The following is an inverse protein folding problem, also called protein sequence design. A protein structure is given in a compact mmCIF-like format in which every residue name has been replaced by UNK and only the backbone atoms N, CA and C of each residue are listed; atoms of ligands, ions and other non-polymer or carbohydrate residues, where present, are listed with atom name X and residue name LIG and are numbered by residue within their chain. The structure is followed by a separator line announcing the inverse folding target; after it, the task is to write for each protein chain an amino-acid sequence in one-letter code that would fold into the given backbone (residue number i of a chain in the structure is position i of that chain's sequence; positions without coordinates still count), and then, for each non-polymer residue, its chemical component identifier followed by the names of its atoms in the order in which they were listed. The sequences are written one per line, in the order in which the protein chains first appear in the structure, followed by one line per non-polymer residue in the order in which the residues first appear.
data_IF_708686343493
#
_entry.id   IF_708686343493
#
_cell.length_a   1.000
_cell.length_b   1.000
_cell.length_c   1.000
_cell.angle_alpha   90.00
_cell.angle_beta   90.00
_cell.angle_gamma   90.00
#
_symmetry.space_group_name_H-M   'P 1'
#
loop_
_entity.id
_entity.type
_entity.pdbx_description
1 polymer ?
#
# COMPACT_ATOMS: atom_id res chain seq x y z
N UNK A 1 -11.31 -13.67 -18.06
CA UNK A 1 -9.69 -13.23 -18.55
C UNK A 1 -8.76 -14.10 -17.68
N UNK A 2 -7.71 -14.39 -18.88
CA UNK A 2 -6.75 -15.19 -18.85
C UNK A 2 -6.30 -14.94 -17.53
N UNK A 3 -5.33 -16.16 -16.96
CA UNK A 3 -4.51 -16.01 -15.46
C UNK A 3 -3.21 -15.39 -15.83
N UNK A 4 -2.99 -15.40 -17.35
CA UNK A 4 -1.53 -14.61 -17.56
C UNK A 4 -1.42 -12.83 -17.96
N UNK A 5 -2.89 -13.03 -17.59
CA UNK A 5 -3.04 -10.99 -17.78
C UNK A 5 -3.63 -10.52 -15.99
N UNK A 6 -3.64 -10.99 -15.30
CA UNK A 6 -4.21 -10.70 -13.87
C UNK A 6 -3.30 -11.15 -13.27
N UNK A 7 -2.07 -11.87 -13.50
CA UNK A 7 -1.37 -12.50 -12.32
C UNK A 7 -1.41 -13.80 -11.58
N UNK A 8 -0.77 -14.83 -11.15
CA UNK A 8 -0.76 -15.79 -10.53
C UNK A 8 -0.74 -15.33 -9.17
N UNK A 9 -2.11 -16.55 -8.25
CA UNK A 9 -2.74 -16.12 -7.05
C UNK A 9 -2.10 -17.45 -6.37
N UNK A 10 -2.22 -16.86 -5.11
CA UNK A 10 -1.82 -18.21 -4.08
C UNK A 10 -2.84 -18.09 -3.25
N UNK A 11 -3.54 -19.51 -3.14
CA UNK A 11 -4.22 -20.41 -2.18
C UNK A 11 -3.96 -19.99 -0.78
N UNK A 12 -4.65 -19.29 0.29
CA UNK A 12 -4.62 -19.37 1.00
C UNK A 12 -5.67 -19.83 1.70
N UNK A 13 -5.56 -21.15 2.80
CA UNK A 13 -6.59 -21.43 3.31
C UNK A 13 -6.91 -20.90 4.37
N UNK A 14 -8.06 -20.87 4.82
CA UNK A 14 -8.56 -20.41 5.83
C UNK A 14 -8.31 -20.92 7.36
N UNK A 15 -8.95 -20.12 8.26
CA UNK A 15 -8.43 -20.45 9.65
C UNK A 15 -8.38 -19.88 10.64
N UNK A 16 -8.16 -19.66 12.23
CA UNK A 16 -7.61 -18.41 12.86
C UNK A 16 -6.40 -17.87 13.14
N UNK A 17 -6.27 -16.86 13.53
CA UNK A 17 -5.25 -16.39 13.98
C UNK A 17 -5.14 -15.15 15.33
N UNK A 18 -4.08 -14.97 15.44
CA UNK A 18 -4.06 -13.56 16.61
C UNK A 18 -4.08 -12.23 15.65
N UNK A 19 -4.69 -11.24 15.11
CA UNK A 19 -4.27 -10.55 14.50
C UNK A 19 -3.73 -9.21 15.49
N UNK A 20 -3.16 -8.21 14.59
CA UNK A 20 -2.73 -7.20 15.87
C UNK A 20 -0.97 -7.44 16.01
N UNK A 21 -1.15 -6.13 16.94
CA UNK A 21 0.56 -5.79 17.60
C UNK A 21 0.32 -5.10 18.49
N UNK A 22 1.37 -5.80 19.39
CA UNK A 22 1.76 -4.56 21.07
C UNK A 22 2.47 -3.71 20.48
N UNK A 23 2.88 -3.43 19.36
CA UNK A 23 4.08 -2.30 19.25
C UNK A 23 3.51 -1.07 18.83
N UNK A 24 2.22 -1.21 18.10
CA UNK A 24 1.07 0.15 17.34
C UNK A 24 -0.19 0.40 18.04
N UNK A 25 -0.04 1.28 18.71
CA UNK A 25 -1.71 1.83 19.40
C UNK A 25 -2.22 1.29 18.46
N UNK A 26 -2.86 1.72 17.43
CA UNK A 26 -4.12 1.36 16.72
C UNK A 26 -3.86 0.17 16.14
N UNK A 27 -3.09 -0.66 16.76
CA UNK A 27 -3.07 -2.59 16.43
C UNK A 27 -3.51 -2.87 17.17
N UNK A 28 -3.91 -2.75 18.57
CA UNK A 28 -4.47 -2.60 19.45
C UNK A 28 -6.27 -2.69 20.08
N UNK A 29 -6.39 -3.82 20.85
CA UNK A 29 -5.60 -4.74 21.22
C UNK A 29 -5.14 -6.22 20.10
N UNK A 30 -4.40 -7.29 20.39
CA UNK A 30 -4.54 -8.21 19.72
C UNK A 30 -5.47 -8.87 20.40
N UNK A 31 -6.62 -9.80 18.79
CA UNK A 31 -7.54 -10.20 19.02
C UNK A 31 -7.57 -11.54 17.71
N UNK A 32 -8.32 -12.56 18.21
CA UNK A 32 -8.73 -13.42 17.56
C UNK A 32 -9.80 -13.23 16.08
N UNK A 33 -9.13 -13.82 14.85
CA UNK A 33 -9.71 -13.67 13.87
C UNK A 33 -9.83 -15.08 12.79
N UNK A 34 -11.17 -15.45 12.39
CA UNK A 34 -11.29 -16.24 11.77
C UNK A 34 -11.94 -16.16 9.98
N UNK A 35 -10.86 -16.95 9.68
CA UNK A 35 -11.16 -16.19 7.78
C UNK A 35 -11.75 -17.28 7.28
N UNK A 36 -12.15 -17.13 6.12
CA UNK A 36 -12.15 -18.35 5.05
C UNK A 36 -11.29 -18.61 4.35
N UNK A 37 -11.12 -19.51 3.34
CA UNK A 37 -10.23 -19.51 2.88
C UNK A 37 -10.07 -18.63 1.21
N UNK A 38 -9.28 -18.01 0.70
CA UNK A 38 -9.48 -17.03 -0.33
C UNK A 38 -8.21 -17.49 -1.16
N UNK A 39 -8.12 -16.51 -2.66
CA UNK A 39 -7.02 -16.60 -3.06
C UNK A 39 -5.90 -15.15 -3.39
N UNK A 40 -4.66 -14.71 -3.38
CA UNK A 40 -4.36 -13.82 -3.21
C UNK A 40 -3.41 -13.88 -4.44
N UNK A 41 -3.35 -12.41 -5.00
CA UNK A 41 -2.43 -12.26 -5.96
C UNK A 41 -0.69 -12.60 -5.52
N UNK A 42 -0.01 -13.22 -6.11
CA UNK A 42 1.74 -13.49 -5.42
C UNK A 42 2.25 -12.18 -5.27
N UNK A 43 1.78 -11.16 -5.75
CA UNK A 43 2.90 -10.07 -5.71
C UNK A 43 1.62 -8.61 -6.10
N UNK A 44 2.36 -7.41 -5.81
CA UNK A 44 1.50 -5.78 -6.13
C UNK A 44 1.30 -6.44 -7.57
N UNK A 45 -0.11 -5.66 -7.82
CA UNK A 45 -0.19 -5.58 -9.57
C UNK A 45 0.71 -4.49 -9.72
N UNK A 46 1.15 -4.92 -11.06
CA UNK A 46 2.09 -4.34 -11.69
C UNK A 46 1.75 -3.32 -12.64
N UNK A 47 2.56 -2.24 -13.14
CA UNK A 47 2.88 -1.51 -14.59
C UNK A 47 1.81 -2.38 -15.26
N UNK A 48 2.54 -3.24 -15.95
CA UNK A 48 2.18 -4.45 -17.32
C UNK A 48 0.69 -4.74 -17.18
N UNK A 49 0.27 -5.05 -15.55
CA UNK A 49 -0.89 -5.48 -15.33
C UNK A 49 -2.15 -4.72 -15.62
N UNK A 50 -2.09 -3.09 -15.03
CA UNK A 50 -2.48 -1.77 -15.14
C UNK A 50 -2.60 -1.25 -16.24
N UNK A 51 -1.74 -1.45 -17.18
CA UNK A 51 -1.74 -1.26 -18.51
C UNK A 51 -2.94 -1.74 -19.34
N UNK A 52 -2.65 -3.01 -19.21
CA UNK A 52 -3.98 -3.93 -19.99
C UNK A 52 -4.91 -3.57 -19.17
N UNK A 53 -5.79 -3.41 -18.06
CA UNK A 53 -6.97 -2.70 -17.55
C UNK A 53 -6.93 -1.91 -18.47
N UNK A 54 -5.87 -0.08 -18.14
CA UNK A 54 -6.67 1.06 -18.64
C UNK A 54 -7.10 0.44 -20.30
N UNK A 55 -6.32 0.02 -21.18
CA UNK A 55 -5.90 -0.70 -22.69
C UNK A 55 -7.59 -0.87 -23.03
N UNK A 56 -8.16 -1.65 -21.99
CA UNK A 56 -9.23 -2.74 -22.65
C UNK A 56 -10.50 -1.73 -22.18
N UNK A 57 -9.96 -1.05 -21.15
CA UNK A 57 -11.54 0.02 -20.10
C UNK A 57 -11.37 1.24 -20.82
N UNK A 58 -10.43 1.78 -21.44
CA UNK A 58 -10.78 3.18 -21.26
C UNK A 58 -10.27 4.14 -19.87
N UNK A 59 -9.84 3.39 -19.01
CA UNK A 59 -10.40 4.10 -17.17
C UNK A 59 -9.20 4.92 -17.10
N UNK A 60 -9.86 6.07 -16.44
CA UNK A 60 -9.21 7.20 -16.24
C UNK A 60 -8.78 7.35 -15.04
N UNK A 61 -7.31 7.02 -14.43
CA UNK A 61 -7.11 7.14 -12.83
C UNK A 61 -7.55 8.95 -12.65
N UNK A 62 -7.90 8.93 -11.28
CA UNK A 62 -8.35 9.84 -10.31
C UNK A 62 -7.34 10.88 -9.98
N UNK A 63 -5.71 10.66 -10.81
CA UNK A 63 -4.67 11.64 -10.43
C UNK A 63 -4.70 11.98 -12.09
N UNK A 64 -5.53 11.46 -13.17
CA UNK A 64 -5.80 11.93 -14.77
C UNK A 64 -7.04 13.45 -14.57
N UNK A 65 -7.83 12.78 -13.74
CA UNK A 65 -9.20 13.26 -14.10
C UNK A 65 -9.26 15.26 -13.37
N UNK A 66 -9.87 16.18 -14.42
CA UNK A 66 -10.17 17.34 -13.96
C UNK A 66 -9.98 17.59 -12.56
N UNK A 67 -10.40 18.39 -12.03
CA UNK A 67 -10.51 19.07 -10.59
C UNK A 67 -11.79 19.97 -10.65
N UNK A 68 -12.63 19.60 -9.78
CA UNK A 68 -13.83 20.23 -9.89
C UNK A 68 -13.15 21.41 -8.75
N UNK A 69 -13.64 22.59 -9.41
CA UNK A 69 -13.22 24.00 -8.22
C UNK A 69 -14.35 24.25 -6.45
N UNK A 70 -15.53 23.03 -6.99
CA UNK A 70 -16.24 23.04 -5.58
C UNK A 70 -15.45 22.44 -4.58
N UNK A 71 -14.88 21.42 -4.86
CA UNK A 71 -13.73 20.87 -3.81
C UNK A 71 -12.49 21.64 -2.93
N UNK A 72 -12.34 22.59 -4.04
CA UNK A 72 -11.29 23.66 -3.81
C UNK A 72 -11.67 25.07 -3.73
N UNK A 73 -12.22 25.02 -2.84
CA UNK A 73 -12.81 26.77 -2.31
C UNK A 73 -11.67 27.61 -1.86
N UNK A 74 -11.52 28.56 -2.91
CA UNK A 74 -10.32 29.93 -2.52
C UNK A 74 -9.08 29.45 -3.33
N UNK A 75 -9.27 28.68 -4.12
CA UNK A 75 -8.22 27.90 -5.02
C UNK A 75 -8.71 28.89 -6.40
N UNK A 76 -7.00 29.58 -6.84
CA UNK A 76 -7.62 29.48 -8.53
C UNK A 76 -7.75 28.28 -9.80
N UNK A 77 -9.25 28.34 -10.38
CA UNK A 77 -9.21 27.68 -11.00
C UNK A 77 -8.23 26.77 -12.20
N UNK A 78 -7.45 27.98 -12.41
CA UNK A 78 -6.60 27.95 -13.32
C UNK A 78 -5.13 26.81 -12.79
N UNK A 79 -5.31 26.72 -11.46
CA UNK A 79 -4.15 26.09 -10.63
C UNK A 79 -4.79 24.73 -10.58
N UNK A 80 -6.04 24.25 -11.03
CA UNK A 80 -6.37 23.22 -10.06
C UNK A 80 -5.85 22.13 -11.60
N UNK A 81 -4.91 21.64 -11.61
CA UNK A 81 -4.23 20.77 -13.15
C UNK A 81 -4.16 19.22 -12.27
N UNK A 82 -5.16 18.73 -12.98
CA UNK A 82 -4.64 17.09 -12.52
C UNK A 82 -3.36 16.69 -12.29
N UNK A 83 -3.14 15.96 -11.66
CA UNK A 83 -1.43 15.50 -10.91
C UNK A 83 -1.87 14.71 -9.72
N UNK A 84 -0.56 14.63 -8.82
CA UNK A 84 -1.13 13.80 -7.64
C UNK A 84 0.38 14.26 -6.69
N UNK A 85 0.58 13.57 -5.71
CA UNK A 85 1.11 13.99 -4.59
C UNK A 85 2.77 13.06 -4.99
N UNK A 86 3.70 13.57 -4.94
CA UNK A 86 5.46 12.98 -5.43
C UNK A 86 6.48 12.92 -3.91
N UNK A 87 6.92 12.02 -3.82
CA UNK A 87 8.00 12.49 -2.83
C UNK A 87 9.35 12.83 -3.52
N UNK A 88 9.68 14.06 -2.79
CA UNK A 88 10.69 14.79 -3.20
C UNK A 88 11.78 15.04 -2.50
N UNK A 89 12.95 14.23 -2.31
CA UNK A 89 13.95 14.47 -1.55
C UNK A 89 14.43 15.91 -1.39
N UNK A 90 14.42 16.46 0.13
CA UNK A 90 14.58 18.03 0.34
C UNK A 90 16.72 17.98 0.27
N UNK A 91 16.69 19.26 -0.14
CA UNK A 91 18.38 19.52 0.33
C UNK A 91 18.47 19.93 1.59
N UNK A 92 17.91 20.28 2.36
CA UNK A 92 17.94 20.54 3.51
C UNK A 92 16.97 20.05 4.75
N UNK A 93 16.98 19.63 5.64
CA UNK A 93 15.90 18.70 6.77
C UNK A 93 16.04 19.74 7.88
N UNK A 94 14.84 20.84 8.60
CA UNK A 94 14.88 21.00 9.63
C UNK A 94 14.34 20.67 10.87
N UNK A 95 13.41 19.29 10.51
CA UNK A 95 12.30 18.87 11.17
C UNK A 95 11.56 17.44 9.98
N UNK A 96 11.42 16.73 11.07
CA UNK A 96 10.89 15.32 10.73
C UNK A 96 9.15 15.52 10.61
N UNK A 97 9.18 16.64 11.46
CA UNK A 97 7.42 17.04 11.96
C UNK A 97 6.73 17.52 10.85
N UNK A 98 6.85 18.15 9.92
CA UNK A 98 7.27 18.80 8.56
C UNK A 98 7.14 17.78 7.29
N UNK A 99 6.15 17.22 7.02
CA UNK A 99 5.91 16.00 5.70
C UNK A 99 5.85 16.82 4.80
N UNK A 100 5.39 17.97 4.69
CA UNK A 100 5.48 18.95 3.00
C UNK A 100 6.52 19.36 2.66
N UNK A 101 7.96 19.04 3.69
CA UNK A 101 8.87 19.17 3.26
C UNK A 101 9.67 18.43 2.22
N UNK A 102 9.00 17.32 1.96
CA UNK A 102 9.16 16.18 1.07
C UNK A 102 8.07 15.36 0.24
N UNK A 103 6.78 16.32 0.20
CA UNK A 103 5.73 15.78 -0.49
C UNK A 103 5.03 17.13 -1.40
N UNK A 104 5.32 16.86 -2.33
CA UNK A 104 4.95 18.05 -4.00
C UNK A 104 3.98 17.70 -4.46
N UNK A 105 2.70 18.42 -4.58
CA UNK A 105 2.20 17.93 -5.70
C UNK A 105 2.65 18.86 -7.18
N UNK A 106 2.72 17.30 -7.74
CA UNK A 106 3.01 17.41 -9.16
C UNK A 106 1.92 17.70 -9.78
N UNK A 107 1.73 18.70 -11.18
CA UNK A 107 0.74 18.41 -12.27
C UNK A 107 1.45 17.60 -13.10
N UNK A 108 0.13 16.38 -13.68
CA UNK A 108 0.61 16.05 -14.18
C UNK A 108 1.04 13.90 -13.98
N UNK A 109 1.81 14.33 -12.43
CA UNK A 109 2.15 13.04 -12.01
C UNK A 109 1.03 12.26 -11.90
N UNK A 110 0.49 11.07 -12.77
CA UNK A 110 0.05 9.75 -12.53
C UNK A 110 0.69 8.20 -12.47
N UNK A 111 -0.34 7.26 -13.13
CA UNK A 111 0.39 6.21 -12.94
C UNK A 111 1.59 6.02 -14.07
N UNK A 112 1.19 6.59 -15.40
CA UNK A 112 2.33 6.06 -16.27
C UNK A 112 3.49 7.01 -15.89
N UNK A 113 3.24 8.33 -15.19
CA UNK A 113 4.69 9.52 -15.18
C UNK A 113 4.18 9.81 -13.41
N UNK A 114 5.20 8.67 -12.75
CA UNK A 114 4.52 8.68 -11.42
C UNK A 114 5.50 9.44 -10.43
N UNK A 115 6.49 10.20 -11.32
CA UNK A 115 6.88 11.48 -10.58
C UNK A 115 6.88 12.54 -11.16
N UNK A 116 6.18 12.91 -11.66
CA UNK A 116 6.01 14.04 -12.69
C UNK A 116 6.01 13.55 -14.55
N UNK A 117 5.44 15.11 -15.49
CA UNK A 117 5.61 14.35 -16.90
C UNK A 117 7.01 13.80 -17.48
N UNK A 118 8.13 14.21 -17.25
CA UNK A 118 9.14 13.88 -17.67
C UNK A 118 9.68 12.98 -17.10
N UNK A 119 8.80 11.88 -16.10
CA UNK A 119 9.26 10.32 -16.11
C UNK A 119 7.91 9.29 -16.52
N UNK A 120 8.86 8.57 -16.53
CA UNK A 120 8.26 6.84 -17.67
C UNK A 120 8.50 5.60 -16.63
N UNK A 121 6.82 4.64 -16.87
CA UNK A 121 7.27 3.42 -16.77
C UNK A 121 7.73 2.45 -18.07
N UNK A 122 7.75 3.27 -18.97
CA UNK A 122 8.39 2.15 -20.33
C UNK A 122 9.35 1.17 -19.83
N UNK A 123 10.52 1.12 -18.91
CA UNK A 123 11.08 -0.02 -18.76
C UNK A 123 11.19 -0.55 -17.23
N UNK A 124 9.83 -0.10 -16.47
CA UNK A 124 9.36 -0.17 -15.23
C UNK A 124 8.36 -1.25 -15.23
N UNK A 125 7.98 -2.09 -16.55
CA UNK A 125 6.55 -3.22 -16.77
C UNK A 125 6.41 -3.66 -15.61
N UNK A 126 7.29 -4.32 -14.68
CA UNK A 126 7.47 -5.64 -13.88
C UNK A 126 7.52 -4.83 -12.39
N UNK A 127 7.26 -3.20 -12.16
CA UNK A 127 7.01 -3.01 -11.04
C UNK A 127 5.79 -2.31 -10.78
N UNK A 128 5.77 -2.07 -9.63
CA UNK A 128 4.20 -1.70 -8.85
C UNK A 128 3.53 -1.13 -9.39
N UNK A 129 2.07 -0.75 -9.83
CA UNK A 129 1.94 0.50 -10.45
C UNK A 129 1.26 1.51 -8.96
N UNK A 130 1.57 2.57 -9.12
CA UNK A 130 1.44 3.62 -8.41
C UNK A 130 0.62 4.65 -8.36
N UNK A 131 0.78 5.69 -7.82
CA UNK A 131 -0.09 6.78 -8.29
C UNK A 131 -1.84 6.48 -8.40
N UNK A 132 -2.16 5.41 -7.72
CA UNK A 132 -3.36 4.91 -7.86
C UNK A 132 -4.04 5.36 -6.66
N UNK A 133 -5.53 5.89 -6.59
CA UNK A 133 -6.44 6.28 -5.67
C UNK A 133 -6.93 4.82 -5.15
N UNK A 134 -7.55 4.92 -3.97
CA UNK A 134 -8.33 3.42 -3.88
C UNK A 134 -9.34 3.48 -4.65
N UNK A 135 -10.06 3.98 -5.35
CA UNK A 135 -11.22 3.95 -6.41
C UNK A 135 -10.47 3.38 -7.60
N UNK A 136 -9.41 3.61 -8.15
CA UNK A 136 -8.56 3.04 -9.36
C UNK A 136 -8.41 1.84 -9.24
N UNK A 137 -7.75 0.98 -7.81
CA UNK A 137 -7.91 0.11 -7.48
C UNK A 137 -8.43 -1.18 -7.34
N UNK A 138 -9.82 -0.42 -6.93
CA UNK A 138 -11.73 -1.14 -6.70
C UNK A 138 -11.87 -1.36 -8.15
N UNK A 139 -11.62 -0.29 -8.83
CA UNK A 139 -11.82 -0.67 -10.39
C UNK A 139 -11.26 -1.47 -10.81
N UNK A 140 -9.67 -1.84 -10.91
CA UNK A 140 -8.97 -2.82 -11.14
C UNK A 140 -9.47 -4.29 -11.04
N UNK A 141 -9.12 -4.10 -9.89
CA UNK A 141 -9.85 -5.50 -9.00
C UNK A 141 -11.25 -6.24 -9.51
N UNK A 142 -11.79 -5.56 -10.00
CA UNK A 142 -13.10 -5.27 -10.38
C UNK A 142 -13.40 -6.36 -12.14
N UNK A 143 -12.58 -5.17 -12.49
CA UNK A 143 -12.12 -5.66 -14.19
C UNK A 143 -11.45 -7.05 -13.99
N UNK A 144 -10.73 -7.76 -13.41
CA UNK A 144 -9.94 -8.65 -12.79
C UNK A 144 -11.09 -10.06 -12.33
N UNK A 145 -11.68 -9.43 -12.25
CA UNK A 145 -13.23 -10.55 -11.39
C UNK A 145 -12.31 -10.91 -10.17
N UNK A 146 -12.16 -9.60 -9.40
CA UNK A 146 -11.38 -9.81 -8.35
C UNK A 146 -11.53 -8.68 -6.90
N UNK A 147 -11.56 -8.86 -6.47
CA UNK A 147 -11.70 -7.33 -5.08
C UNK A 147 -10.17 -7.24 -4.47
N UNK A 148 -10.48 -6.03 -3.71
CA UNK A 148 -8.98 -5.63 -2.65
C UNK A 148 -9.45 -6.50 -1.31
N UNK A 149 -8.53 -6.62 -0.67
CA UNK A 149 -8.89 -7.42 0.18
C UNK A 149 -8.88 -6.69 1.45
N UNK A 150 -9.26 -7.75 2.53
CA UNK A 150 -9.61 -7.13 3.83
C UNK A 150 -8.47 -7.29 4.78
N UNK A 151 -8.63 -6.07 5.44
CA UNK A 151 -6.97 -5.59 6.44
C UNK A 151 -6.93 -7.06 7.02
N UNK A 152 -7.69 -7.94 7.84
CA UNK A 152 -7.35 -9.25 8.17
C UNK A 152 -7.06 -9.80 7.01
N UNK A 153 -7.21 -10.36 6.03
CA UNK A 153 -6.94 -11.12 4.76
C UNK A 153 -5.63 -10.78 4.83
N UNK A 154 -5.17 -9.28 4.58
CA UNK A 154 -3.82 -8.95 4.27
C UNK A 154 -2.89 -9.13 5.22
N UNK A 155 -3.52 -9.05 6.58
CA UNK A 155 -2.29 -9.79 7.77
C UNK A 155 -2.39 -10.90 7.90
N UNK A 156 -3.12 -12.27 7.38
CA UNK A 156 -3.18 -13.04 7.69
C UNK A 156 -2.06 -13.73 6.59
N UNK A 157 -2.46 -13.29 5.48
CA UNK A 157 -1.33 -13.90 4.41
C UNK A 157 -0.50 -13.06 4.81
N UNK A 158 0.13 -12.26 4.82
CA UNK A 158 1.65 -11.81 5.23
C UNK A 158 2.29 -12.48 6.30
N UNK A 159 1.53 -13.09 7.48
CA UNK A 159 1.93 -13.79 8.56
C UNK A 159 1.80 -15.00 8.12
N UNK A 160 2.21 -15.54 6.88
CA UNK A 160 1.98 -16.48 6.71
C UNK A 160 0.90 -17.73 7.00
N UNK A 161 -0.34 -17.08 7.73
CA UNK A 161 -1.26 -17.85 8.42
C UNK A 161 -0.83 -18.62 10.08
N UNK A 162 0.28 -17.63 10.48
CA UNK A 162 0.52 -17.76 11.68
C UNK A 162 -0.05 -16.42 12.66
N UNK A 163 -0.21 -16.97 13.84
CA UNK A 163 -0.50 -16.17 15.14
C UNK A 163 0.43 -14.71 15.25
N UNK A 164 -0.21 -13.50 15.19
CA UNK A 164 0.89 -12.15 16.03
C UNK A 164 1.91 -12.87 17.15
N UNK A 165 2.88 -12.30 16.86
CA UNK A 165 4.05 -13.15 17.82
C UNK A 165 5.08 -11.19 17.94
N UNK A 166 6.05 -11.67 18.95
CA UNK A 166 7.10 -10.49 19.55
C UNK A 166 8.00 -10.32 18.33
N UNK A 167 7.85 -11.04 16.78
CA UNK A 167 8.58 -10.85 15.74
C UNK A 167 8.33 -9.34 14.93
N UNK A 168 9.47 -8.51 14.57
CA UNK A 168 9.29 -7.40 14.12
C UNK A 168 9.19 -7.26 12.79
N UNK A 169 9.56 -8.10 12.30
CA UNK A 169 8.97 -8.44 10.99
C UNK A 169 8.26 -9.86 10.19
N UNK A 170 7.43 -9.69 9.10
CA UNK A 170 7.11 -11.14 8.67
C UNK A 170 8.16 -12.18 8.45
N UNK A 171 9.35 -12.01 8.58
CA UNK A 171 10.32 -12.65 7.98
C UNK A 171 11.11 -13.19 9.43
N UNK A 172 10.48 -12.69 11.10
CA UNK A 172 11.25 -12.64 11.72
C UNK A 172 11.37 -11.40 12.81
N UNK A 173 12.99 -11.19 13.69
CA UNK A 173 13.97 -10.70 14.11
C UNK A 173 14.32 -9.10 13.77
N UNK A 174 15.60 -10.35 12.78
CA UNK A 174 16.17 -9.05 12.33
C UNK A 174 16.37 -8.66 10.86
N UNK A 175 16.57 -7.58 10.81
CA UNK A 175 16.04 -6.63 9.69
C UNK A 175 16.62 -7.00 8.28
N UNK A 176 18.14 -7.21 8.32
CA UNK A 176 18.87 -8.20 7.37
C UNK A 176 19.40 -10.04 7.68
N UNK A 177 18.16 -10.51 7.99
CA UNK A 177 18.34 -11.74 7.88
C UNK A 177 19.32 -12.87 7.10
N UNK A 178 20.55 -12.85 7.77
CA UNK A 178 21.84 -13.24 7.03
C UNK A 178 22.79 -12.23 6.63
N UNK A 179 22.51 -10.90 7.08
CA UNK A 179 22.96 -9.54 6.41
C UNK A 179 22.80 -9.38 5.01
N UNK A 180 21.24 -9.86 4.41
CA UNK A 180 20.66 -9.27 3.32
C UNK A 180 19.76 -8.43 3.60
N UNK A 181 19.55 -7.57 3.01
CA UNK A 181 18.19 -7.04 2.98
C UNK A 181 16.89 -8.27 2.67
N UNK A 182 15.76 -8.20 3.44
CA UNK A 182 14.76 -8.89 2.98
C UNK A 182 13.82 -7.69 2.80
N UNK A 183 13.83 -6.61 2.77
CA UNK A 183 12.03 -5.50 1.95
C UNK A 183 13.16 -4.24 1.42
N UNK A 184 12.26 -3.90 0.60
CA UNK A 184 12.44 -2.27 -0.25
C UNK A 184 12.29 -1.54 0.61
N UNK A 185 12.74 -1.23 1.70
CA UNK A 185 12.84 0.26 2.36
C UNK A 185 13.98 0.90 2.39
N UNK A 186 13.44 2.67 2.76
CA UNK A 186 14.11 3.51 2.86
C UNK A 186 15.66 3.20 3.74
N UNK A 187 16.87 3.63 3.46
CA UNK A 187 18.05 3.63 3.97
C UNK A 187 18.69 4.51 4.25
N UNK A 188 19.78 4.78 5.15
CA UNK A 188 20.44 5.97 5.62
C UNK A 188 19.23 7.39 6.11
N UNK A 189 19.29 7.86 6.04
CA UNK A 189 19.58 9.35 6.36
C UNK A 189 17.72 9.88 6.26
N UNK A 190 16.67 9.81 6.62
CA UNK A 190 15.13 9.95 5.62
C UNK A 190 15.36 11.46 6.00
N UNK A 191 14.66 12.63 4.92
CA UNK A 191 14.52 11.80 3.94
C UNK A 191 15.19 12.34 2.58
N UNK A 192 16.56 12.94 3.42
CA UNK A 192 17.50 13.92 2.46
C UNK A 192 18.41 12.86 1.68
N UNK A 193 18.90 11.32 2.21
CA UNK A 193 19.99 10.73 1.47
C UNK A 193 19.35 9.14 1.70
N UNK A 194 18.92 8.53 1.26
CA UNK A 194 18.74 7.04 0.23
C UNK A 194 20.34 6.76 0.50
N UNK A 195 20.65 5.50 0.83
CA UNK A 195 21.86 4.70 0.56
C UNK A 195 21.80 3.22 -0.40
N UNK A 196 20.80 3.15 -0.47
CA UNK A 196 20.54 2.13 -1.82
C UNK A 196 21.06 0.62 -1.69
N UNK A 197 21.48 0.48 -0.14
CA UNK A 197 22.12 -0.70 0.48
C UNK A 197 21.12 -1.84 -0.12
N UNK A 198 20.17 -1.92 -0.21
CA UNK A 198 18.92 -3.09 -1.15
C UNK A 198 18.99 -2.71 -2.49
N UNK A 199 19.70 -1.94 -3.25
CA UNK A 199 19.88 -2.01 -4.49
C UNK A 199 19.26 -1.56 -5.00
N UNK A 200 18.10 -0.68 -4.32
CA UNK A 200 17.08 0.08 -5.20
C UNK A 200 17.01 1.64 -4.57
N UNK A 201 16.48 2.59 -5.48
CA UNK A 201 15.89 3.91 -5.18
C UNK A 201 14.66 4.20 -5.88
N UNK A 202 13.26 4.58 -5.01
CA UNK A 202 11.75 4.19 -4.97
C UNK A 202 11.47 2.52 -5.03
N UNK A 203 10.52 2.60 -5.82
CA UNK A 203 10.19 1.22 -6.03
C UNK A 203 11.12 0.23 -6.44
N UNK A 204 11.01 -1.01 -6.39
CA UNK A 204 11.78 -2.49 -6.42
C UNK A 204 10.93 -3.02 -7.47
N UNK A 205 11.23 -4.17 -8.71
CA UNK A 205 10.54 -4.69 -9.13
C UNK A 205 9.88 -5.33 -8.65
N UNK A 206 8.98 -6.01 -8.28
CA UNK A 206 8.09 -7.13 -7.97
C UNK A 206 8.90 -8.51 -7.65
N UNK A 207 9.07 -9.15 -6.52
CA UNK A 207 9.20 -10.51 -6.25
C UNK A 207 11.38 -10.12 -6.32
N UNK A 208 11.43 -8.89 -6.04
CA UNK A 208 12.99 -8.49 -6.18
C UNK A 208 13.57 -9.20 -4.57
N UNK A 209 12.61 -9.64 -3.64
CA UNK A 209 12.78 -10.00 -2.24
C UNK A 209 12.71 -11.36 -1.89
N UNK A 210 12.62 -11.88 -1.05
CA UNK A 210 12.64 -13.11 -0.67
C UNK A 210 10.61 -13.84 -0.82
N UNK A 211 9.91 -14.53 -0.87
CA UNK A 211 8.85 -14.75 -0.35
C UNK A 211 8.66 -15.45 0.32
N UNK A 212 7.23 -14.96 1.72
CA UNK A 212 7.16 -15.90 2.56
C UNK A 212 6.52 -17.09 2.13
N UNK A 213 6.12 -18.14 3.68
CA UNK A 213 5.94 -19.60 3.48
C UNK A 213 4.91 -19.80 2.60
N UNK A 214 3.75 -18.74 2.37
CA UNK A 214 2.74 -19.04 1.35
C UNK A 214 3.40 -18.86 0.15
N UNK A 215 4.30 -18.25 -0.50
CA UNK A 215 5.01 -17.90 -1.66
C UNK A 215 4.33 -16.43 -2.39
N UNK A 216 4.01 -15.68 -1.15
CA UNK A 216 3.61 -14.48 -1.23
C UNK A 216 4.99 -13.19 -1.31
N UNK A 217 4.93 -12.47 -2.19
CA UNK A 217 5.91 -11.35 -2.11
C UNK A 217 5.68 -10.14 -1.74
N UNK A 218 6.96 -9.35 -1.37
CA UNK A 218 6.62 -8.03 -0.95
C UNK A 218 5.67 -7.44 -0.08
N UNK A 219 5.19 -8.25 0.67
CA UNK A 219 4.42 -8.29 1.66
C UNK A 219 4.93 -7.06 3.01
N UNK A 220 6.18 -6.76 3.11
CA UNK A 220 6.49 -5.41 3.64
C UNK A 220 7.99 -4.86 3.06
N UNK A 221 7.21 -3.06 3.07
CA UNK A 221 8.42 -2.59 2.11
C UNK A 221 7.57 -2.52 0.32
N UNK A 222 8.43 -1.83 0.16
CA UNK A 222 8.10 -1.25 -1.68
C UNK A 222 7.16 -0.76 -1.73
N UNK A 223 5.87 -0.82 -2.00
CA UNK A 223 4.61 -0.23 -2.14
C UNK A 223 3.22 -0.18 -0.83
N UNK A 224 2.86 0.63 0.07
CA UNK A 224 1.75 1.03 0.54
C UNK A 224 0.30 0.08 0.09
N UNK A 225 -0.22 -1.02 0.33
CA UNK A 225 -0.89 -1.36 -0.18
C UNK A 225 -2.78 -1.49 -0.09
N UNK A 226 -3.46 -0.90 -0.79
CA UNK A 226 -4.62 -0.47 -0.29
C UNK A 226 -5.55 -2.09 0.34
N UNK A 227 -6.13 -1.59 1.56
CA UNK A 227 -7.14 -2.66 1.55
C UNK A 227 -8.38 -1.98 2.07
N UNK A 228 -9.57 -2.85 1.76
CA UNK A 228 -11.11 -2.55 1.69
C UNK A 228 -11.69 -2.15 3.00
N UNK A 229 -10.89 -2.05 4.21
CA UNK A 229 -11.86 -1.75 5.24
C UNK A 229 -11.22 -0.44 5.24
N UNK A 230 -12.20 0.72 6.11
CA UNK A 230 -12.05 2.23 6.28
C UNK A 230 -11.36 2.12 7.56
N UNK A 231 -10.53 3.24 7.74
CA UNK A 231 -9.92 3.38 8.62
C UNK A 231 -10.47 3.85 10.02
N UNK A 232 -10.12 3.29 11.38
CA UNK A 232 -10.44 3.98 12.86
C UNK A 232 -9.26 3.16 13.81
N UNK A 233 -8.95 4.09 14.41
CA UNK A 233 -7.51 3.74 15.19
C UNK A 233 -8.26 2.51 16.75
N UNK A 234 -9.29 2.40 16.71
CA UNK A 234 -9.94 2.02 17.83
C UNK A 234 -10.68 0.59 17.25
N UNK A 235 -10.45 0.55 15.91
CA UNK A 235 -11.51 -0.68 15.35
C UNK A 235 -11.15 -1.92 16.07
N UNK A 236 -10.07 -2.27 15.79
CA UNK A 236 -9.55 -3.96 16.83
C UNK A 236 -10.70 -4.16 17.96
N UNK A 237 -10.81 -2.77 18.96
CA UNK A 237 -11.57 -3.04 19.88
C UNK A 237 -13.28 -3.75 20.13
N UNK A 238 -13.80 -3.79 18.92
CA UNK A 238 -14.78 -4.26 18.67
C UNK A 238 -14.69 -4.93 17.00
N UNK A 239 -13.34 -5.27 16.67
CA UNK A 239 -13.88 -6.27 15.26
C UNK A 239 -14.30 -7.31 15.40
N UNK A 240 -15.02 -7.71 14.75
CA UNK A 240 -16.01 -8.76 14.30
C UNK A 240 -14.78 -10.22 14.56
N UNK A 241 -15.01 -11.36 14.91
CA UNK A 241 -14.22 -12.26 14.81
C UNK A 241 -14.31 -12.92 13.26
N UNK A 242 -15.42 -13.31 12.87
CA UNK A 242 -15.84 -13.94 11.57
C UNK A 242 -15.37 -13.24 10.07
N UNK A 243 -14.56 -12.94 9.73
CA UNK A 243 -14.48 -12.37 8.37
C UNK A 243 -14.74 -11.21 8.13
N UNK A 244 -14.08 -10.23 9.27
CA UNK A 244 -14.06 -8.95 9.55
C UNK A 244 -14.09 -8.15 8.51
N UNK A 245 -14.67 -6.62 8.07
CA UNK A 245 -14.99 -6.28 7.15
C UNK A 245 -14.57 -5.07 7.19
N UNK A 246 -13.85 -4.04 8.41
CA UNK A 246 -13.69 -3.43 8.72
C UNK A 246 -15.16 -2.45 9.46
N UNK A 247 -14.59 -0.97 10.23
CA UNK A 247 -15.49 -0.70 10.48
C UNK A 247 -16.53 -0.18 9.43
N UNK A 248 -17.57 0.70 9.79
CA UNK A 248 -18.96 1.32 8.68
C UNK A 248 -18.72 2.59 8.57
N UNK A 249 -17.53 3.46 9.38
CA UNK A 249 -17.13 4.53 9.12
C UNK A 249 -16.01 5.18 9.69
N UNK A 250 -15.09 5.86 8.64
CA UNK A 250 -14.04 6.29 9.05
C UNK A 250 -13.68 7.49 9.90
N UNK A 251 -12.35 7.27 10.74
CA UNK A 251 -12.33 8.35 11.69
C UNK A 251 -10.95 8.09 11.80
N UNK A 252 -10.32 9.24 11.71
CA UNK A 252 -8.99 9.61 12.10
C UNK A 252 -8.69 11.30 12.53
N UNK A 253 -8.41 10.71 14.01
CA UNK A 253 -8.09 12.13 15.24
C UNK A 253 -7.30 13.26 14.25
N UNK A 254 -6.51 12.78 13.59
CA UNK A 254 -5.59 13.62 13.23
C UNK A 254 -6.31 14.69 11.73
N UNK A 255 -6.82 14.13 11.02
CA UNK A 255 -8.10 14.61 9.41
C UNK A 255 -9.22 13.77 9.90
N UNK A 256 -10.38 14.66 11.12
CA UNK A 256 -11.40 13.88 11.15
C UNK A 256 -12.22 13.74 10.32
N UNK A 257 -12.05 15.05 9.07
CA UNK A 257 -13.36 15.30 7.94
C UNK A 257 -12.75 14.50 6.77
N UNK A 258 -11.54 13.41 6.67
CA UNK A 258 -11.29 12.72 5.29
C UNK A 258 -11.69 11.86 5.28
N UNK A 259 -12.27 10.83 4.33
CA UNK A 259 -12.55 9.80 4.50
C UNK A 259 -11.26 8.82 4.43
N UNK A 260 -10.88 7.58 5.23
CA UNK A 260 -9.35 7.22 4.51
C UNK A 260 -9.86 5.81 4.85
N UNK A 261 -8.47 5.16 4.36
CA UNK A 261 -8.89 3.60 4.23
C UNK A 261 -7.97 3.10 4.98
N UNK A 262 -7.90 1.68 5.15
CA UNK A 262 -6.73 1.06 5.75
C UNK A 262 -5.47 0.83 4.20
N UNK A 263 -4.18 1.15 4.88
CA UNK A 263 -3.13 0.42 4.15
C UNK A 263 -2.10 -0.43 4.54
N UNK A 264 -1.47 -1.17 4.14
CA UNK A 264 -0.58 -2.37 4.70
C UNK A 264 0.85 -2.27 4.20
N UNK A 265 1.38 -3.09 4.82
CA UNK A 265 2.75 -3.42 4.77
C UNK A 265 4.24 -2.44 4.44
N UNK A 266 3.60 -0.95 4.50
CA UNK A 266 4.61 -0.27 4.39
C UNK A 266 5.54 0.15 3.31
N UNK A 267 6.38 1.02 3.04
CA UNK A 267 6.79 1.01 1.07
C UNK A 267 8.18 1.39 1.51
N UNK A 268 9.09 1.69 0.54
CA UNK A 268 10.11 2.27 0.13
C UNK A 268 10.50 3.50 0.78
N UNK A 269 9.48 4.18 1.06
CA UNK A 269 9.71 5.48 2.19
C UNK A 269 9.71 5.01 4.05
N UNK A 270 9.80 3.97 3.92
CA UNK A 270 9.45 3.60 5.38
C UNK A 270 10.83 3.51 5.89
N UNK A 271 11.09 3.45 7.57
CA UNK A 271 12.20 3.29 8.19
C UNK A 271 12.08 3.18 9.40
N UNK A 272 13.31 3.21 10.68
CA UNK A 272 12.87 3.42 11.72
C UNK A 272 13.18 4.89 12.21
N UNK A 273 13.48 5.99 11.31
CA UNK A 273 14.11 7.27 11.59
C UNK A 273 12.10 8.21 11.51
N UNK A 274 11.47 7.38 10.46
CA UNK A 274 10.08 8.39 10.15
C UNK A 274 8.85 7.21 10.56
N UNK A 275 8.87 5.87 9.41
CA UNK A 275 7.69 5.50 8.89
C UNK A 275 8.09 3.98 9.66
N UNK A 276 8.01 3.39 11.13
CA UNK A 276 8.41 1.87 11.39
C UNK A 276 7.01 1.17 10.52
N UNK A 277 6.28 1.76 9.99
CA UNK A 277 4.73 1.14 9.19
C UNK A 277 5.27 -0.35 8.52
N UNK A 278 6.26 -0.69 8.51
CA UNK A 278 6.91 -1.78 7.36
C UNK A 278 6.62 -2.94 8.60
N UNK A 279 6.82 -3.04 9.90
CA UNK A 279 6.88 -3.82 10.71
C UNK A 279 5.48 -4.84 10.97
N UNK A 280 6.01 -5.74 10.85
CA UNK A 280 4.71 -7.03 11.11
C UNK A 280 3.47 -6.17 12.17
N UNK A 281 2.28 -7.00 11.27
CA UNK A 281 0.82 -6.21 12.12
C UNK A 281 0.73 -4.62 12.17
N UNK A 282 1.57 -3.79 11.90
CA UNK A 282 1.40 -1.95 11.73
C UNK A 282 0.62 -1.77 10.38
N UNK A 283 -0.49 -0.58 11.26
CA UNK A 283 -1.71 -0.32 10.43
C UNK A 283 -0.77 0.81 9.31
N UNK A 284 -1.28 1.28 8.31
CA UNK A 284 -1.45 2.34 7.79
C UNK A 284 -2.86 2.96 7.57
N UNK A 285 -2.71 3.97 6.80
CA UNK A 285 -4.00 4.43 6.37
C UNK A 285 -3.75 5.70 5.18
N UNK A 286 -4.53 5.68 4.26
CA UNK A 286 -4.82 6.86 3.05
C UNK A 286 -6.15 7.33 2.99
N UNK A 287 -6.35 8.74 2.62
CA UNK A 287 -7.07 9.52 2.26
C UNK A 287 -7.50 9.14 0.77
N UNK A 288 -8.76 8.38 0.70
CA UNK A 288 -9.03 7.58 -0.38
C UNK A 288 -8.87 8.04 -2.12
N UNK A 289 -9.19 10.01 -1.97
CA UNK A 289 -8.95 10.76 -3.23
C UNK A 289 -7.18 10.51 -3.51
N UNK A 290 -6.49 10.36 -2.72
CA UNK A 290 -5.16 10.90 -2.78
C UNK A 290 -4.32 10.01 -3.30
N UNK A 291 -3.95 9.96 -4.56
CA UNK A 291 -2.86 9.18 -5.11
C UNK A 291 -1.36 9.55 -4.59
N UNK A 292 -0.62 9.00 -4.62
CA UNK A 292 0.60 8.77 -4.19
C UNK A 292 2.14 8.27 -5.03
N UNK A 293 3.42 8.01 -5.01
CA UNK A 293 4.48 7.69 -5.62
C UNK A 293 4.43 6.58 -5.01
N UNK A 294 3.68 6.38 -4.07
CA UNK A 294 4.77 4.93 -2.96
C UNK A 294 3.09 4.07 -2.19
N UNK A 295 2.39 4.20 -2.88
CA UNK A 295 0.46 3.68 -2.65
C UNK A 295 0.40 3.02 -4.01
N UNK A 296 0.58 1.49 -3.97
CA UNK A 296 -0.44 0.75 -4.66
C UNK A 296 -1.34 -0.13 -4.08
N UNK A 297 -1.00 -1.31 -4.67
CA UNK A 297 -2.27 -2.84 -4.35
C UNK A 297 -1.94 -4.02 -4.53
N UNK A 298 -2.46 -4.93 -4.16
CA UNK A 298 -2.76 -6.21 -4.79
C UNK A 298 -4.46 -6.81 -4.55
N UNK A 299 -4.34 -7.85 -4.98
CA UNK A 299 -6.12 -8.31 -5.53
C UNK A 299 -6.71 -9.83 -4.50
N UNK A 300 -7.52 -10.03 -4.36
CA UNK A 300 -8.19 -11.32 -3.40
C UNK A 300 -9.03 -11.35 -4.21
N UNK A 301 -9.29 -12.74 -4.56
CA UNK A 301 -10.18 -13.22 -5.10
C UNK A 301 -11.40 -14.36 -3.85
N UNK A 302 -12.23 -14.45 -3.84
CA UNK A 302 -13.05 -15.62 -2.97
C UNK A 302 -13.10 -17.09 -3.95
N UNK A 303 -12.71 -18.04 -3.10
CA UNK A 303 -13.49 -19.67 -3.99
C UNK A 303 -14.45 -19.69 -3.72
N UNK A 304 -15.30 -20.04 -5.04
CA UNK A 304 -17.21 -20.23 -5.70
C UNK A 304 -16.68 -21.35 -5.25
#
# INVERSE_FOLDING_TARGET
LNSHVTGKMILVEGGKFLMGSSNFEDSKPLHQVELTSFYMDEHEVTNAQFAQFVKETGYVTVAERELDPKDFPGVDPKMLVPGSAVFSKPKELNSLNNYLMWWEYVPGANWQHPEGPNSSIKDKMNYPVVQVAYEDAAAYAKWAGKRLPTEAEWEYAARARKDANDDLYYWGKDLKPNGQWAANIYQGKFPVQDSKEDGFEGTAPVKSFQANALGLYDMEGNVWEWCSDLYRPDYYQRSTAANPKGPRDSYDPQEPNLEKRVQRGGSFLCNDQYCERYKAGSRGKGEVNSPTNNVGFRCVKDIK
#
